data_IF_447205475748
#
_entry.id   IF_447205475748
#
_cell.length_a   1.000
_cell.length_b   1.000
_cell.length_c   1.000
_cell.angle_alpha   90.00
_cell.angle_beta   90.00
_cell.angle_gamma   90.00
#
_symmetry.space_group_name_H-M   'P 1'
#
loop_
_entity.id
_entity.type
_entity.pdbx_description
1 polymer ?
#
# COMPACT_ATOMS: atom_id res chain seq x y z
N UNK A 1 -54.63 42.71 -1.91
CA UNK A 1 -55.14 41.61 -1.03
C UNK A 1 -55.25 40.11 -1.93
N UNK A 2 -54.99 40.52 -3.31
CA UNK A 2 -54.91 39.44 -4.14
C UNK A 2 -53.31 38.88 -4.18
N UNK A 3 -52.80 39.22 -4.22
CA UNK A 3 -51.16 38.86 -4.56
C UNK A 3 -50.88 38.06 -3.36
N UNK A 4 -51.24 38.47 -2.14
CA UNK A 4 -50.04 37.79 -0.69
C UNK A 4 -50.44 36.48 -1.24
N UNK A 5 -51.43 36.04 -1.16
CA UNK A 5 -52.28 35.19 -1.23
C UNK A 5 -51.87 33.83 -1.65
N UNK A 6 -51.51 34.18 -3.03
CA UNK A 6 -50.72 32.96 -3.91
C UNK A 6 -48.95 32.63 -4.42
N UNK A 7 -48.60 33.68 -3.28
CA UNK A 7 -47.09 32.83 -2.57
C UNK A 7 -46.74 32.08 -2.17
N UNK A 8 -47.70 32.15 -0.98
CA UNK A 8 -48.07 31.00 0.19
C UNK A 8 -48.58 29.34 -0.14
N UNK A 9 -49.11 29.49 -1.63
CA UNK A 9 -49.72 28.28 -1.86
C UNK A 9 -48.58 27.46 -3.09
N UNK A 10 -47.26 28.26 -3.25
CA UNK A 10 -46.32 27.39 -3.90
C UNK A 10 -45.45 26.97 -3.38
N UNK A 11 -45.07 27.73 -2.08
CA UNK A 11 -43.80 27.05 -1.12
C UNK A 11 -44.20 25.79 -0.58
N UNK A 12 -45.84 25.27 -0.44
CA UNK A 12 -46.37 24.08 -0.01
C UNK A 12 -46.24 22.87 -0.81
N UNK A 13 -46.11 23.23 -2.52
CA UNK A 13 -46.00 22.26 -3.04
C UNK A 13 -44.93 21.59 -3.84
N UNK A 14 -44.12 22.36 -3.19
CA UNK A 14 -42.50 22.05 -3.74
C UNK A 14 -41.55 20.94 -2.47
N UNK A 15 -42.18 20.86 -1.32
CA UNK A 15 -41.49 20.59 -0.24
C UNK A 15 -41.29 18.90 -0.51
N UNK A 16 -42.20 18.30 -1.67
CA UNK A 16 -42.07 16.94 -1.45
C UNK A 16 -41.36 16.07 -2.74
N UNK A 17 -40.90 17.46 -3.44
CA UNK A 17 -39.90 16.86 -4.75
C UNK A 17 -38.72 16.84 -4.54
N UNK A 18 -38.16 17.05 -4.12
CA UNK A 18 -36.73 17.52 -3.30
C UNK A 18 -36.16 16.26 -2.80
N UNK A 19 -36.75 15.22 -1.61
CA UNK A 19 -36.58 14.49 -0.55
C UNK A 19 -36.71 13.49 -1.75
N UNK A 20 -37.89 12.72 -2.69
CA UNK A 20 -38.05 12.07 -3.41
C UNK A 20 -36.74 11.81 -4.29
N UNK A 21 -36.28 12.84 -5.27
CA UNK A 21 -35.46 13.41 -5.95
C UNK A 21 -33.85 12.40 -5.35
N UNK A 22 -33.69 13.22 -3.94
CA UNK A 22 -32.30 12.80 -3.08
C UNK A 22 -32.37 11.19 -3.41
N UNK A 23 -33.70 10.92 -2.57
CA UNK A 23 -33.55 9.35 -2.33
C UNK A 23 -33.59 8.14 -3.33
N UNK A 24 -33.94 8.57 -4.91
CA UNK A 24 -33.95 7.91 -5.79
C UNK A 24 -32.49 7.77 -6.47
N UNK A 25 -32.02 8.97 -6.52
CA UNK A 25 -30.20 8.92 -6.86
C UNK A 25 -29.48 8.38 -5.43
N UNK A 26 -29.94 8.89 -4.47
CA UNK A 26 -29.35 7.73 -3.50
C UNK A 26 -29.26 6.34 -3.74
N UNK A 27 -30.25 5.73 -4.03
CA UNK A 27 -30.36 4.02 -4.27
C UNK A 27 -29.44 3.68 -5.75
N UNK A 28 -29.63 4.90 -6.82
CA UNK A 28 -29.12 4.29 -8.24
C UNK A 28 -27.63 4.38 -7.57
N UNK A 29 -27.17 5.33 -6.91
CA UNK A 29 -25.55 5.55 -6.63
C UNK A 29 -25.52 4.20 -6.22
N UNK A 30 -26.12 3.76 -5.20
CA UNK A 30 -25.95 2.81 -3.90
C UNK A 30 -25.98 0.93 -5.15
N UNK A 31 -27.12 0.76 -5.81
CA UNK A 31 -26.83 -0.05 -6.73
C UNK A 31 -25.86 0.11 -7.92
N UNK A 32 -25.57 1.15 -8.48
CA UNK A 32 -24.81 1.04 -9.31
C UNK A 32 -22.85 1.19 -8.48
N UNK A 33 -22.70 1.38 -7.40
CA UNK A 33 -21.69 0.80 -6.48
C UNK A 33 -21.28 -0.58 -6.33
N UNK A 34 -22.67 -1.18 -6.31
CA UNK A 34 -23.06 -2.73 -5.49
C UNK A 34 -22.48 -3.39 -6.90
N UNK A 35 -23.05 -2.51 -7.98
CA UNK A 35 -22.42 -3.62 -9.26
C UNK A 35 -21.28 -3.36 -9.83
N UNK A 36 -20.56 -2.21 -9.79
CA UNK A 36 -19.58 -1.87 -9.91
C UNK A 36 -18.26 -2.18 -9.13
N UNK A 37 -18.68 -2.60 -7.89
CA UNK A 37 -17.52 -2.90 -6.93
C UNK A 37 -16.98 -1.75 -6.29
N UNK A 38 -17.60 -0.84 -6.73
CA UNK A 38 -16.89 0.16 -5.73
C UNK A 38 -17.11 0.46 -4.29
N UNK A 39 -16.12 1.01 -3.69
CA UNK A 39 -15.73 0.95 -2.36
C UNK A 39 -16.97 1.96 -1.73
N UNK A 40 -17.91 1.61 -1.13
CA UNK A 40 -18.66 2.43 0.17
C UNK A 40 -18.23 3.03 0.28
N UNK A 41 -18.70 4.40 1.07
CA UNK A 41 -18.59 4.89 2.04
C UNK A 41 -18.14 4.44 3.39
N UNK A 42 -18.67 3.32 3.78
CA UNK A 42 -18.26 2.30 4.91
C UNK A 42 -17.18 1.61 4.39
N UNK A 43 -17.22 1.27 3.65
CA UNK A 43 -15.87 0.10 2.97
C UNK A 43 -14.57 0.98 3.13
N UNK A 44 -14.99 2.36 2.57
CA UNK A 44 -13.46 2.98 2.54
C UNK A 44 -12.77 3.77 3.94
N UNK A 45 -14.15 3.77 4.92
CA UNK A 45 -13.37 4.38 6.16
C UNK A 45 -13.13 2.96 7.09
N UNK A 46 -13.33 1.82 6.64
CA UNK A 46 -13.09 0.45 7.12
C UNK A 46 -11.43 0.07 7.00
N UNK A 47 -11.24 0.08 5.23
CA UNK A 47 -9.69 0.31 5.19
C UNK A 47 -8.84 1.70 5.59
N UNK A 48 -9.27 2.61 5.67
CA UNK A 48 -8.52 3.35 6.51
C UNK A 48 -8.65 3.49 7.56
N UNK A 49 -9.63 2.71 8.50
CA UNK A 49 -9.24 1.87 9.82
C UNK A 49 -8.22 1.11 10.03
N UNK A 50 -8.12 0.29 9.09
CA UNK A 50 -7.31 -1.04 8.52
C UNK A 50 -5.84 -0.25 8.74
N UNK A 51 -6.10 0.16 8.05
CA UNK A 51 -4.57 0.99 7.50
C UNK A 51 -3.93 1.27 8.00
N UNK A 52 -4.39 2.42 9.40
CA UNK A 52 -4.20 2.99 10.36
C UNK A 52 -3.37 1.86 11.45
N UNK A 53 -4.20 0.84 11.55
CA UNK A 53 -3.53 0.14 12.99
C UNK A 53 -2.25 -0.93 12.11
N UNK A 54 -1.64 -0.83 10.77
CA UNK A 54 -0.48 -1.03 10.37
C UNK A 54 0.72 -0.77 11.04
N UNK A 55 1.63 -0.94 11.33
CA UNK A 55 2.75 -0.38 11.47
C UNK A 55 3.69 -0.90 10.35
N UNK A 56 4.80 0.31 10.48
CA UNK A 56 5.77 -0.16 9.26
C UNK A 56 7.03 -1.14 10.20
N UNK A 57 7.44 -1.86 9.31
CA UNK A 57 8.22 -2.95 10.34
C UNK A 57 9.26 -2.23 10.63
N UNK A 58 9.94 -2.53 11.98
CA UNK A 58 11.28 -2.22 12.68
C UNK A 58 12.26 -2.31 11.58
N UNK A 59 13.34 -2.38 11.62
CA UNK A 59 14.73 -2.23 11.16
C UNK A 59 14.96 -3.32 11.91
N UNK A 60 16.05 -4.51 11.40
CA UNK A 60 16.86 -5.55 11.60
C UNK A 60 17.99 -5.33 11.83
N UNK A 61 18.84 -6.03 12.18
CA UNK A 61 20.40 -5.80 12.07
C UNK A 61 21.17 -5.55 11.00
N UNK A 62 20.65 -6.51 10.47
CA UNK A 62 21.35 -6.61 8.51
C UNK A 62 21.45 -4.60 8.52
N UNK A 63 20.32 -3.76 8.91
CA UNK A 63 19.90 -2.37 8.34
C UNK A 63 20.99 -1.35 8.71
N UNK A 64 21.64 -2.36 9.80
CA UNK A 64 23.08 -1.41 10.05
C UNK A 64 24.33 -1.10 9.65
N UNK A 65 24.10 -2.74 8.54
CA UNK A 65 25.23 -3.01 7.32
C UNK A 65 24.98 -1.70 5.86
N UNK A 66 26.20 -0.57 6.11
CA UNK A 66 25.72 0.73 5.12
C UNK A 66 26.09 0.08 3.68
N UNK A 67 26.68 -0.97 3.48
CA UNK A 67 26.89 -1.56 1.74
C UNK A 67 25.78 -1.95 1.08
N UNK A 68 25.22 -3.16 2.67
CA UNK A 68 23.62 -3.55 1.93
C UNK A 68 22.64 -2.47 1.75
N UNK A 69 22.62 -1.55 2.85
CA UNK A 69 22.03 -0.63 2.55
C UNK A 69 21.81 0.06 1.47
N UNK A 70 22.99 1.07 0.97
CA UNK A 70 23.36 1.15 -0.34
C UNK A 70 22.58 0.53 -1.20
N UNK A 71 23.31 -0.92 -1.46
CA UNK A 71 22.31 -1.28 -2.63
C UNK A 71 21.17 -1.31 -2.48
N UNK A 72 20.65 -1.34 -1.53
CA UNK A 72 19.06 -1.32 -1.40
C UNK A 72 18.36 0.26 -1.65
N UNK A 73 19.03 1.32 -1.21
CA UNK A 73 18.55 2.78 -1.54
C UNK A 73 18.99 2.98 -3.23
N UNK A 74 19.95 2.38 -3.56
CA UNK A 74 20.32 2.95 -5.37
C UNK A 74 19.49 1.90 -5.71
N UNK A 75 18.64 1.03 -5.60
CA UNK A 75 17.68 0.05 -6.52
C UNK A 75 16.77 0.46 -6.51
N UNK A 76 16.29 1.20 -5.48
CA UNK A 76 14.98 1.78 -5.22
C UNK A 76 14.88 2.85 -5.32
N UNK A 77 15.64 4.06 -5.44
CA UNK A 77 15.35 4.77 -6.16
C UNK A 77 15.36 5.03 -7.65
N UNK A 78 16.43 3.95 -8.09
CA UNK A 78 16.18 3.80 -9.74
C UNK A 78 14.85 3.57 -10.04
N UNK A 79 14.26 2.50 -8.74
CA UNK A 79 12.91 1.85 -9.39
C UNK A 79 11.96 2.92 -9.40
N UNK A 80 12.14 4.09 -8.92
CA UNK A 80 10.82 4.67 -8.57
C UNK A 80 10.92 6.00 -9.24
N UNK A 81 12.29 6.48 -10.09
CA UNK A 81 12.57 7.96 -10.51
C UNK A 81 11.91 7.99 -11.50
N UNK A 82 11.28 7.15 -12.21
CA UNK A 82 10.72 6.87 -13.74
C UNK A 82 9.35 6.35 -13.78
N UNK A 83 9.10 6.77 -12.03
CA UNK A 83 7.33 5.64 -11.97
C UNK A 83 6.69 7.31 -11.37
N UNK A 84 5.58 7.30 -11.70
CA UNK A 84 4.56 8.12 -10.89
C UNK A 84 4.09 8.15 -9.37
N UNK A 85 4.74 6.87 -8.94
CA UNK A 85 4.72 6.32 -7.76
C UNK A 85 6.09 6.91 -6.58
N UNK A 86 5.91 7.12 -5.46
CA UNK A 86 7.14 7.50 -4.51
C UNK A 86 7.43 6.71 -3.58
N UNK A 87 8.97 6.69 -3.17
CA UNK A 87 9.39 6.24 -2.15
C UNK A 87 9.33 6.90 -1.29
N UNK A 88 8.46 6.15 0.11
CA UNK A 88 8.72 7.06 1.21
C UNK A 88 9.47 7.16 2.38
N UNK A 89 9.62 5.28 2.81
CA UNK A 89 10.46 4.91 3.16
C UNK A 89 10.67 3.33 3.57
N UNK A 90 12.05 3.11 3.51
CA UNK A 90 12.74 1.30 3.41
C UNK A 90 13.64 1.06 5.09
N UNK A 91 13.46 0.10 5.14
CA UNK A 91 14.10 -0.58 6.22
C UNK A 91 14.10 -1.97 5.76
N UNK A 92 15.83 -2.35 5.80
CA UNK A 92 15.40 -3.96 6.29
C UNK A 92 15.58 -4.69 7.30
N UNK A 93 14.72 -5.38 7.31
CA UNK A 93 13.90 -6.14 8.16
C UNK A 93 14.54 -7.46 9.13
N UNK A 94 15.33 -8.26 8.45
CA UNK A 94 15.84 -9.61 8.60
C UNK A 94 17.26 -8.61 9.54
N UNK A 95 17.41 -9.81 10.38
CA UNK A 95 18.47 -9.65 11.67
C UNK A 95 19.60 -10.17 10.69
N UNK A 96 19.27 -11.14 10.09
CA UNK A 96 20.37 -12.82 9.90
C UNK A 96 19.55 -12.90 7.98
N UNK A 97 20.85 -13.38 7.55
CA UNK A 97 20.79 -13.46 6.48
C UNK A 97 20.23 -15.43 6.39
N UNK A 98 19.20 -15.85 5.81
CA UNK A 98 18.17 -16.81 5.20
C UNK A 98 19.14 -17.82 3.96
N UNK A 99 20.10 -18.57 4.39
CA UNK A 99 20.83 -19.43 3.47
C UNK A 99 19.96 -20.09 2.88
N UNK A 100 20.08 -20.38 1.81
CA UNK A 100 19.10 -21.58 0.97
C UNK A 100 19.69 -22.36 0.32
N UNK A 101 19.27 -23.76 0.30
CA UNK A 101 20.45 -25.13 0.05
C UNK A 101 19.33 -25.87 -0.70
N UNK A 102 20.16 -26.33 -2.31
CA UNK A 102 19.38 -27.25 -2.71
C UNK A 102 18.30 -28.60 -1.87
N UNK A 103 17.38 -28.81 -2.16
CA UNK A 103 16.83 -30.01 -1.29
C UNK A 103 17.23 -31.05 -1.54
N UNK A 104 17.88 -31.91 -2.54
CA UNK A 104 18.63 -33.07 -2.96
C UNK A 104 20.00 -33.12 -2.22
N UNK A 105 20.91 -32.20 -2.81
CA UNK A 105 22.19 -32.50 -2.69
C UNK A 105 22.60 -31.66 -1.12
N UNK A 106 21.84 -31.12 -0.74
CA UNK A 106 22.56 -29.73 0.13
C UNK A 106 23.31 -28.47 0.13
N UNK A 107 23.73 -28.66 -1.20
CA UNK A 107 24.77 -27.18 -1.86
C UNK A 107 24.24 -25.84 -1.25
N UNK A 108 24.82 -25.36 -0.72
CA UNK A 108 24.85 -23.52 -0.97
C UNK A 108 24.27 -23.03 -2.14
N UNK A 109 22.88 -22.69 -2.33
CA UNK A 109 22.93 -21.80 -3.64
C UNK A 109 22.74 -20.23 -3.23
N UNK A 110 22.21 -19.68 -2.17
CA UNK A 110 22.34 -18.18 -2.68
C UNK A 110 22.05 -18.12 -0.65
N UNK A 111 22.08 -16.67 -0.50
CA UNK A 111 21.37 -16.37 1.09
C UNK A 111 20.37 -14.97 0.90
N UNK A 112 19.58 -14.64 1.37
CA UNK A 112 18.36 -13.58 0.95
C UNK A 112 18.33 -13.09 2.55
N UNK A 113 17.73 -11.97 2.27
CA UNK A 113 17.00 -11.15 3.55
C UNK A 113 16.36 -10.23 2.59
N UNK A 114 15.44 -10.05 3.71
CA UNK A 114 14.30 -9.00 3.51
C UNK A 114 14.08 -7.46 3.95
N UNK A 115 13.51 -6.95 3.02
CA UNK A 115 13.39 -5.39 3.80
C UNK A 115 11.61 -4.97 3.53
N UNK A 116 11.36 -3.92 4.13
CA UNK A 116 10.11 -3.16 3.82
C UNK A 116 10.09 -1.77 3.39
N UNK A 117 9.17 -1.63 2.27
CA UNK A 117 9.22 0.00 1.96
C UNK A 117 7.96 0.30 1.85
N UNK A 118 7.50 1.58 2.05
CA UNK A 118 5.91 2.56 2.03
C UNK A 118 6.49 3.11 0.40
N UNK A 119 5.67 2.84 -0.44
CA UNK A 119 5.39 3.32 -2.07
C UNK A 119 3.93 4.56 -1.13
N UNK A 120 4.38 5.66 -1.71
CA UNK A 120 2.90 6.59 -1.84
C UNK A 120 2.69 6.59 -3.29
N UNK A 121 1.57 6.18 -3.64
CA UNK A 121 0.66 6.14 -5.27
C UNK A 121 0.42 7.63 -5.78
N UNK A 122 0.12 7.63 -6.79
CA UNK A 122 -0.66 9.01 -7.66
C UNK A 122 -1.56 8.98 -7.13
N UNK A 123 -2.60 8.34 -6.20
CA UNK A 123 -4.12 8.76 -5.63
C UNK A 123 -3.88 9.20 -3.94
N UNK A 124 -2.85 9.52 -3.42
CA UNK A 124 -2.18 9.87 -2.49
C UNK A 124 -2.11 8.67 -1.48
N UNK A 125 -2.53 7.80 -1.74
CA UNK A 125 -2.31 6.37 -0.83
C UNK A 125 -1.36 5.47 -0.32
N UNK A 126 -1.26 5.46 0.62
CA UNK A 126 0.44 4.34 0.66
C UNK A 126 0.24 3.00 0.98
N UNK A 127 1.12 2.16 0.39
CA UNK A 127 1.31 0.71 0.60
C UNK A 127 2.37 0.30 1.17
N UNK A 128 2.08 -0.49 1.62
CA UNK A 128 3.47 -1.47 2.28
C UNK A 128 4.28 -2.44 1.53
N UNK A 129 4.98 -2.99 0.77
CA UNK A 129 5.78 -3.43 0.22
C UNK A 129 6.97 -4.35 1.04
N UNK A 130 6.66 -5.50 0.69
CA UNK A 130 8.57 -6.06 0.97
C UNK A 130 9.29 -6.05 -0.53
N UNK A 131 10.55 -6.28 -0.26
CA UNK A 131 11.97 -6.07 -0.84
C UNK A 131 12.92 -7.22 -0.59
N UNK A 132 13.49 -8.02 -1.57
CA UNK A 132 14.31 -8.69 -1.83
C UNK A 132 15.77 -8.36 -1.69
N UNK A 133 17.05 -8.87 -0.73
CA UNK A 133 18.38 -8.89 -1.18
C UNK A 133 18.57 -10.10 -1.16
N UNK A 134 19.67 -10.58 -2.13
CA UNK A 134 20.15 -11.68 -1.96
C UNK A 134 21.78 -11.41 -2.50
N UNK A 135 22.70 -12.58 -2.17
CA UNK A 135 24.01 -12.87 -2.70
C UNK A 135 23.58 -14.59 -2.97
N UNK A 136 24.47 -14.56 -3.88
CA UNK A 136 24.53 -15.82 -5.23
C UNK A 136 25.77 -16.54 -4.35
N UNK A 137 25.82 -18.14 -4.34
CA UNK A 137 27.17 -18.85 -3.68
C UNK A 137 28.07 -18.90 -5.08
N UNK A 138 29.28 -19.15 -4.47
CA UNK A 138 29.83 -19.14 -6.03
C UNK A 138 30.85 -20.68 -5.89
N UNK A 139 30.24 -21.17 -5.12
CA UNK A 139 31.39 -22.55 -4.46
C UNK A 139 31.98 -22.55 -3.07
N UNK A 140 32.99 -21.37 -3.03
CA UNK A 140 33.63 -20.99 -2.11
C UNK A 140 33.09 -19.76 -1.13
N UNK A 141 32.41 -18.92 -1.32
CA UNK A 141 31.60 -17.90 -0.40
C UNK A 141 30.74 -17.35 -1.34
N UNK A 142 29.76 -15.98 -0.08
CA UNK A 142 29.08 -15.39 -1.44
C UNK A 142 29.56 -13.88 -1.59
N UNK A 143 28.81 -13.72 -2.80
CA UNK A 143 29.70 -12.88 -3.77
C UNK A 143 28.76 -11.38 -3.35
N UNK A 144 28.80 -10.35 -4.10
CA UNK A 144 28.33 -9.09 -3.45
C UNK A 144 26.73 -9.03 -3.28
N UNK A 145 26.36 -8.77 -2.71
CA UNK A 145 25.20 -8.41 -2.24
C UNK A 145 24.12 -7.33 -3.48
N UNK A 146 23.23 -7.90 -3.93
CA UNK A 146 22.22 -7.31 -4.87
C UNK A 146 20.32 -7.31 -4.96
N UNK A 147 20.05 -6.33 -5.06
CA UNK A 147 18.18 -6.12 -5.20
C UNK A 147 17.92 -7.02 -5.90
N UNK A 148 16.96 -8.20 -5.27
CA UNK A 148 16.43 -9.60 -6.27
C UNK A 148 14.92 -8.83 -6.66
N UNK A 149 14.31 -7.89 -6.23
CA UNK A 149 12.77 -7.12 -6.69
C UNK A 149 12.41 -6.72 -5.44
N UNK A 150 10.82 -6.22 -5.36
CA UNK A 150 10.12 -6.15 -5.39
C UNK A 150 8.88 -7.11 -5.39
N UNK A 151 8.52 -7.47 -3.79
CA UNK A 151 7.73 -8.58 -3.66
C UNK A 151 6.18 -8.16 -3.63
N UNK A 152 5.52 -7.99 -4.77
CA UNK A 152 3.89 -7.47 -4.62
C UNK A 152 2.73 -8.17 -5.15
N UNK A 153 3.30 -9.60 -5.12
CA UNK A 153 2.07 -10.41 -5.44
C UNK A 153 2.29 -11.90 -4.43
N UNK A 154 2.68 -11.81 -3.61
CA UNK A 154 2.60 -12.76 -2.43
C UNK A 154 1.59 -12.48 -1.53
N UNK A 155 0.60 -13.34 -1.07
CA UNK A 155 0.27 -12.56 0.64
C UNK A 155 1.44 -13.13 1.41
N UNK A 156 2.47 -12.27 1.34
CA UNK A 156 3.15 -11.49 2.18
C UNK A 156 3.06 -11.10 3.75
N UNK A 157 2.58 -10.94 4.77
CA UNK A 157 2.37 -9.91 5.45
C UNK A 157 1.99 -8.57 5.00
N UNK A 158 2.78 -8.15 4.45
CA UNK A 158 3.03 -6.96 4.18
C UNK A 158 2.20 -7.02 2.49
N UNK A 159 1.08 -6.78 2.04
CA UNK A 159 0.72 -6.10 0.47
C UNK A 159 -0.36 -5.05 0.58
N UNK A 160 -0.49 -4.17 1.82
CA UNK A 160 -1.74 -3.77 2.49
C UNK A 160 -1.71 -2.15 2.50
N UNK A 161 -2.71 -1.77 2.38
CA UNK A 161 -2.64 0.00 2.55
C UNK A 161 -2.42 0.05 3.89
N UNK A 162 -1.56 0.81 4.14
CA UNK A 162 -0.60 1.53 5.86
C UNK A 162 -1.26 2.89 5.40
N UNK A 163 -1.39 3.88 6.56
CA UNK A 163 -1.38 4.99 7.14
C UNK A 163 -0.30 5.81 6.80
N UNK A 164 0.11 7.12 5.66
CA UNK A 164 1.23 7.73 5.32
C UNK A 164 1.77 7.88 6.30
N UNK A 165 0.99 8.28 7.46
CA UNK A 165 1.60 9.08 8.47
C UNK A 165 2.36 7.72 9.58
N UNK A 166 2.32 6.55 9.44
CA UNK A 166 2.73 5.33 9.75
C UNK A 166 4.52 5.16 9.38
N UNK A 167 4.57 6.38 8.07
CA UNK A 167 6.04 5.75 7.91
C UNK A 167 7.09 6.52 9.20
N UNK A 168 7.87 5.65 9.04
CA UNK A 168 8.96 7.01 9.95
C UNK A 168 10.08 7.73 9.81
N UNK A 169 9.55 9.02 10.75
CA UNK A 169 10.19 10.30 10.68
C UNK A 169 11.79 10.76 9.71
#
# INVERSE_FOLDING_TARGET
MRLILQCLICLFLLGSSATVQAQFFKKIKEKASESLNLPTKANKEKEQQAAKAIAFPEAGELNKDTDLHQVASKALENYYASKSMQLVAFNIISDNWKVVTHKTTGAVLYQWAVGALIQKNSDGKCMLFQYILKQDFNGSGFNKAYFAGISRTAPVPYGSYIACENAPN
#
